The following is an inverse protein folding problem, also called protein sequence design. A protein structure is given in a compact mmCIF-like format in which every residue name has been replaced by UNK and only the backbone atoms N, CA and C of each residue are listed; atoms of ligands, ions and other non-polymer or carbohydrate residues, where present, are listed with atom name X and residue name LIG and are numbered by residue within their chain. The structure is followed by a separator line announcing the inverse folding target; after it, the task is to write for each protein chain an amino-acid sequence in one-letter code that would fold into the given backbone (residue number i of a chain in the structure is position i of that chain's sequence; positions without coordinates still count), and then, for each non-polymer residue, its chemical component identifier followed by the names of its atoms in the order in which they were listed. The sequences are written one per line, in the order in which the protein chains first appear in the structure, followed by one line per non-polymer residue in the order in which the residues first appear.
data_IF_913030928155
#
_entry.id   IF_913030928155
#
_cell.length_a   1.000
_cell.length_b   1.000
_cell.length_c   1.000
_cell.angle_alpha   90.00
_cell.angle_beta   90.00
_cell.angle_gamma   90.00
#
_symmetry.space_group_name_H-M   'P 1'
#
loop_
_entity.id
_entity.type
_entity.pdbx_description
1 polymer ?
#
# COMPACT_ATOMS: atom_id res chain seq x y z
N UNK A 1 47.00 -56.14 -6.72
CA UNK A 1 45.70 -55.31 -7.91
C UNK A 1 45.26 -53.85 -6.75
N UNK A 2 45.40 -53.26 -7.19
CA UNK A 2 45.53 -51.80 -6.49
C UNK A 2 44.66 -51.37 -5.36
N UNK A 3 45.40 -50.82 -4.75
CA UNK A 3 44.71 -50.03 -3.60
C UNK A 3 43.74 -49.14 -3.52
N UNK A 4 43.37 -48.94 -2.54
CA UNK A 4 42.46 -47.40 -2.10
C UNK A 4 42.05 -47.81 -0.48
N UNK A 5 42.44 -47.40 0.52
CA UNK A 5 42.36 -46.71 2.11
C UNK A 5 41.25 -45.87 1.95
N UNK A 6 40.65 -45.87 3.03
CA UNK A 6 40.29 -44.18 3.85
C UNK A 6 39.88 -44.67 5.16
N UNK A 7 40.00 -44.33 6.37
CA UNK A 7 39.95 -44.29 7.24
C UNK A 7 38.70 -43.12 7.94
N UNK A 8 38.23 -43.91 9.09
CA UNK A 8 37.59 -42.26 9.96
C UNK A 8 36.19 -41.93 10.00
N UNK A 9 35.10 -42.19 10.53
CA UNK A 9 33.99 -41.48 10.62
C UNK A 9 32.88 -41.98 11.92
N UNK A 10 33.32 -41.81 13.25
CA UNK A 10 32.86 -41.94 14.25
C UNK A 10 31.59 -40.89 13.96
N UNK A 11 30.30 -41.40 13.91
CA UNK A 11 29.34 -40.47 13.96
C UNK A 11 28.46 -39.83 15.01
N UNK A 12 28.59 -38.42 14.70
CA UNK A 12 27.82 -38.08 16.57
C UNK A 12 26.34 -38.18 16.40
N UNK A 13 26.21 -38.44 17.50
CA UNK A 13 24.92 -38.36 17.93
C UNK A 13 24.38 -37.38 18.06
N UNK A 14 23.48 -36.54 16.83
CA UNK A 14 22.95 -35.33 17.24
C UNK A 14 21.44 -35.61 17.60
N UNK A 15 20.41 -35.24 18.44
CA UNK A 15 19.39 -35.41 18.83
C UNK A 15 18.51 -34.14 18.06
N UNK A 16 17.37 -34.46 17.90
CA UNK A 16 15.82 -33.47 17.52
C UNK A 16 16.06 -32.83 16.13
N UNK A 17 14.65 -33.25 16.09
CA UNK A 17 14.17 -32.24 15.11
C UNK A 17 12.75 -33.21 14.44
N UNK A 18 11.42 -32.71 15.06
CA UNK A 18 9.68 -32.61 14.62
C UNK A 18 9.83 -33.50 13.78
N UNK A 19 8.89 -34.39 13.25
CA UNK A 19 8.05 -35.58 12.97
C UNK A 19 6.70 -34.25 12.98
N UNK A 20 6.33 -33.40 12.16
CA UNK A 20 5.58 -32.77 12.39
C UNK A 20 4.20 -33.40 11.63
N UNK A 21 3.12 -33.74 11.98
CA UNK A 21 2.51 -34.37 11.11
C UNK A 21 1.67 -33.83 10.07
N UNK A 22 2.34 -34.09 8.65
CA UNK A 22 1.51 -33.59 7.36
C UNK A 22 0.29 -34.39 7.32
N UNK A 23 -1.21 -33.50 8.01
CA UNK A 23 -2.28 -33.27 7.76
C UNK A 23 -2.35 -33.45 6.12
N UNK A 24 -2.43 -34.46 5.56
CA UNK A 24 -3.05 -34.59 3.62
C UNK A 24 -5.01 -34.34 3.93
N UNK A 25 -4.82 -33.20 4.03
CA UNK A 25 -6.42 -32.50 3.84
C UNK A 25 -6.72 -32.74 2.59
N UNK A 26 -8.00 -33.57 2.50
CA UNK A 26 -8.06 -33.79 0.81
C UNK A 26 -8.18 -32.51 0.05
N UNK A 27 -8.00 -32.31 -0.83
CA UNK A 27 -8.18 -30.94 -1.76
C UNK A 27 -9.42 -31.15 -2.55
N UNK A 28 -10.99 -31.24 -1.34
CA UNK A 28 -12.08 -31.06 -1.98
C UNK A 28 -11.80 -30.19 -3.52
N UNK A 29 -12.55 -30.00 -4.47
CA UNK A 29 -12.26 -28.99 -5.54
C UNK A 29 -13.30 -27.80 -5.07
N UNK A 30 -13.05 -26.97 -4.03
CA UNK A 30 -13.46 -25.75 -3.93
C UNK A 30 -13.66 -24.64 -5.13
N UNK A 31 -15.05 -25.14 -5.81
CA UNK A 31 -15.32 -24.06 -7.14
C UNK A 31 -16.02 -23.05 -6.30
N UNK A 32 -15.30 -22.05 -6.68
CA UNK A 32 -15.43 -20.58 -6.11
C UNK A 32 -16.95 -20.21 -6.56
N UNK A 33 -17.58 -20.05 -6.01
CA UNK A 33 -19.34 -19.28 -6.70
C UNK A 33 -18.83 -17.81 -7.23
N UNK A 34 -18.82 -17.68 -8.49
CA UNK A 34 -18.31 -16.24 -8.61
C UNK A 34 -20.10 -15.82 -9.10
N UNK A 35 -20.92 -14.71 -8.90
CA UNK A 35 -21.94 -13.93 -9.61
C UNK A 35 -21.08 -12.54 -9.46
N UNK A 36 -21.40 -12.20 -10.85
CA UNK A 36 -21.40 -11.26 -11.95
C UNK A 36 -22.70 -9.81 -11.72
N UNK A 37 -21.73 -8.98 -10.95
CA UNK A 37 -23.20 -7.49 -10.83
C UNK A 37 -23.86 -7.15 -12.31
N UNK A 38 -24.84 -6.59 -12.27
CA UNK A 38 -25.47 -5.71 -13.27
C UNK A 38 -24.18 -4.03 -13.50
N UNK A 39 -23.79 -3.89 -12.59
CA UNK A 39 -22.05 -2.88 -12.76
C UNK A 39 -20.95 -3.58 -13.03
N UNK A 40 -20.98 -4.64 -13.34
CA UNK A 40 -19.61 -5.47 -13.88
C UNK A 40 -18.73 -6.15 -12.56
N UNK A 41 -19.42 -6.06 -11.83
CA UNK A 41 -18.64 -6.28 -9.95
C UNK A 41 -18.68 -7.75 -10.41
N UNK A 42 -17.42 -8.51 -10.12
CA UNK A 42 -17.21 -10.33 -9.95
C UNK A 42 -17.32 -10.35 -8.09
N UNK A 43 -18.15 -10.67 -7.79
CA UNK A 43 -18.30 -10.92 -6.16
C UNK A 43 -18.06 -12.71 -6.14
N UNK A 44 -17.65 -13.31 -4.95
CA UNK A 44 -17.53 -14.62 -4.36
C UNK A 44 -19.08 -15.01 -3.55
N UNK A 45 -19.25 -16.11 -3.79
CA UNK A 45 -20.87 -16.50 -2.81
C UNK A 45 -19.81 -17.88 -1.81
N UNK A 46 -20.08 -17.20 -0.84
CA UNK A 46 -19.65 -18.09 0.13
C UNK A 46 -20.82 -18.10 1.61
N UNK A 47 -21.60 -19.31 1.48
CA UNK A 47 -22.52 -19.33 2.26
C UNK A 47 -23.75 -18.62 1.67
N UNK A 48 -23.61 -18.09 1.15
CA UNK A 48 -24.91 -17.04 0.12
C UNK A 48 -24.79 -16.08 1.01
N UNK A 49 -23.39 -15.40 1.43
CA UNK A 49 -23.00 -13.81 1.71
C UNK A 49 -22.17 -13.81 0.45
N UNK A 50 -21.98 -12.50 -0.07
CA UNK A 50 -21.26 -11.93 -1.19
C UNK A 50 -20.12 -11.38 -0.40
N UNK A 51 -19.04 -11.94 -1.08
CA UNK A 51 -17.86 -11.61 -0.70
C UNK A 51 -17.14 -10.96 -1.70
N UNK A 52 -16.25 -10.10 -1.67
CA UNK A 52 -15.80 -9.06 -2.94
C UNK A 52 -14.99 -9.79 -3.06
N UNK A 53 -14.45 -10.06 -4.28
CA UNK A 53 -12.73 -11.22 -4.82
C UNK A 53 -11.69 -10.51 -4.39
N UNK A 54 -11.57 -9.24 -4.38
CA UNK A 54 -10.44 -8.09 -3.93
C UNK A 54 -10.96 -7.12 -2.61
N UNK A 55 -10.84 -8.30 -1.14
CA UNK A 55 -11.27 -6.88 -0.49
C UNK A 55 -10.32 -5.99 -0.73
N UNK A 56 -10.92 -4.41 -1.45
CA UNK A 56 -10.27 -3.53 -1.23
C UNK A 56 -9.23 -2.98 -0.14
N UNK A 57 -8.14 -3.95 0.02
CA UNK A 57 -7.33 -3.64 1.13
C UNK A 57 -7.43 -2.40 1.86
N UNK A 58 -7.61 -1.91 3.26
CA UNK A 58 -8.12 -1.09 4.07
C UNK A 58 -7.25 -0.06 2.95
N UNK A 59 -7.19 0.52 2.30
CA UNK A 59 -6.83 1.50 1.37
C UNK A 59 -5.90 2.73 2.25
N UNK A 60 -4.85 2.71 2.06
CA UNK A 60 -3.70 3.16 3.30
C UNK A 60 -4.53 4.21 3.70
N UNK A 61 -4.73 4.67 5.41
CA UNK A 61 -5.71 5.69 5.61
C UNK A 61 -4.53 7.00 5.29
N UNK A 62 -5.36 8.09 3.86
CA UNK A 62 -4.17 9.16 3.91
C UNK A 62 -4.49 9.95 5.02
N UNK A 63 -3.37 10.36 5.41
CA UNK A 63 -3.42 11.02 6.62
C UNK A 63 -3.59 12.57 6.76
N UNK A 64 -4.44 12.99 7.94
CA UNK A 64 -5.39 13.94 7.20
C UNK A 64 -4.91 15.41 6.69
N UNK A 65 -5.50 16.00 5.99
CA UNK A 65 -4.56 16.76 4.90
C UNK A 65 -4.69 17.94 6.02
N UNK A 66 -5.29 18.34 6.89
CA UNK A 66 -5.39 19.56 8.17
C UNK A 66 -4.29 19.27 9.16
N UNK A 67 -3.81 17.79 9.39
CA UNK A 67 -2.66 17.68 10.47
C UNK A 67 -1.64 17.30 9.18
N UNK A 68 -1.61 16.96 7.95
CA UNK A 68 -0.31 17.21 7.06
C UNK A 68 0.57 18.96 7.12
N UNK A 69 -0.61 19.44 7.10
CA UNK A 69 -0.07 21.27 7.01
C UNK A 69 0.08 21.74 8.36
N UNK A 70 -1.46 21.17 9.56
CA UNK A 70 -0.58 22.26 10.62
C UNK A 70 1.04 21.21 10.98
N UNK A 71 1.23 20.34 10.92
CA UNK A 71 2.92 19.86 11.01
C UNK A 71 3.91 20.35 10.39
N UNK A 72 3.16 20.72 9.01
CA UNK A 72 4.16 21.73 8.47
C UNK A 72 4.35 22.89 8.29
N UNK A 73 3.82 23.94 9.55
CA UNK A 73 3.22 24.75 9.88
C UNK A 73 3.04 25.59 8.62
N UNK A 74 2.00 25.54 7.44
CA UNK A 74 1.43 26.48 6.75
C UNK A 74 0.01 26.89 6.78
N UNK A 75 0.11 28.15 6.89
CA UNK A 75 -1.47 28.76 6.44
C UNK A 75 -2.18 27.30 5.18
N UNK A 76 -3.47 27.88 4.87
CA UNK A 76 -4.33 26.64 3.99
C UNK A 76 -4.17 27.68 2.46
N UNK A 77 -3.56 28.61 2.58
CA UNK A 77 -3.14 29.14 1.20
C UNK A 77 -2.09 28.81 0.85
N UNK A 78 -1.02 28.83 1.75
CA UNK A 78 0.49 28.22 1.72
C UNK A 78 0.58 26.74 1.37
N UNK A 79 -0.27 26.35 2.01
CA UNK A 79 -0.12 24.70 1.65
C UNK A 79 -0.81 24.21 0.21
N UNK A 80 -2.16 25.01 -0.20
CA UNK A 80 -2.37 25.27 -1.51
C UNK A 80 -1.18 25.42 -2.88
N UNK A 81 -0.91 26.56 -2.33
CA UNK A 81 0.48 26.80 -2.78
C UNK A 81 1.18 26.34 -3.56
N UNK A 82 1.69 25.86 -2.70
CA UNK A 82 3.38 24.64 -2.58
C UNK A 82 2.47 23.57 -3.15
N UNK A 83 1.21 22.85 -3.10
CA UNK A 83 0.75 21.87 -3.61
C UNK A 83 0.20 22.11 -5.56
N UNK A 84 0.28 23.39 -5.73
CA UNK A 84 -0.36 24.40 -7.43
C UNK A 84 -1.68 23.65 -7.32
N UNK A 85 -2.35 23.63 -6.64
CA UNK A 85 -3.87 23.28 -5.92
C UNK A 85 -4.69 24.61 -5.58
N UNK A 86 -6.37 25.27 -6.01
CA UNK A 86 -6.39 25.96 -5.19
C UNK A 86 -7.02 25.99 -3.80
N UNK A 87 -6.70 26.88 -2.79
CA UNK A 87 -7.28 27.07 -1.82
C UNK A 87 -8.52 26.13 -0.75
N UNK A 88 -9.49 26.48 -2.11
CA UNK A 88 -10.99 25.37 -2.17
C UNK A 88 -10.67 23.97 -2.32
N UNK A 89 -9.67 23.11 -2.79
CA UNK A 89 -9.51 22.07 -3.38
C UNK A 89 -8.94 21.90 -1.16
N UNK A 90 -8.28 22.60 -1.09
CA UNK A 90 -7.46 22.16 0.28
C UNK A 90 -8.91 22.21 1.64
N UNK A 91 -9.69 23.21 1.33
CA UNK A 91 -10.77 23.42 2.25
C UNK A 91 -11.92 22.19 2.28
N UNK A 92 -11.93 21.72 0.86
CA UNK A 92 -13.18 20.67 0.76
C UNK A 92 -12.52 19.27 0.95
N UNK A 93 -11.04 19.18 1.18
CA UNK A 93 -10.70 18.14 2.10
C UNK A 93 -10.38 18.14 3.12
N UNK A 94 -10.01 19.06 3.72
CA UNK A 94 -9.82 19.38 5.38
C UNK A 94 -11.26 19.67 6.34
N UNK A 95 -12.60 19.76 5.33
CA UNK A 95 -13.93 19.35 5.75
C UNK A 95 -14.36 18.31 5.58
N UNK A 96 -13.57 17.35 4.71
CA UNK A 96 -14.06 15.94 4.22
C UNK A 96 -15.34 16.12 3.19
N UNK A 97 -15.50 17.06 2.52
CA UNK A 97 -16.71 17.49 1.59
C UNK A 97 -16.18 16.51 0.11
N UNK A 98 -14.86 16.33 0.05
CA UNK A 98 -13.97 15.83 -1.06
C UNK A 98 -12.82 15.04 -0.35
N UNK A 99 -12.80 13.40 -0.94
CA UNK A 99 -11.57 13.13 -0.34
C UNK A 99 -10.47 13.35 -1.39
N UNK A 100 -9.10 13.17 -1.58
CA UNK A 100 -8.31 13.35 -1.84
C UNK A 100 -7.77 11.81 -3.01
N UNK A 101 -7.70 11.99 -4.13
CA UNK A 101 -8.04 10.66 -4.82
C UNK A 101 -6.47 10.71 -5.98
N UNK A 102 -6.42 9.34 -6.20
CA UNK A 102 -5.26 9.36 -7.22
C UNK A 102 -3.76 9.84 -6.95
N UNK A 103 -3.27 10.83 -8.00
CA UNK A 103 -2.21 11.29 -7.65
C UNK A 103 -1.80 12.31 -6.43
N UNK A 104 -3.17 13.02 -6.21
CA UNK A 104 -3.70 13.86 -4.89
C UNK A 104 -2.97 13.45 -3.82
N UNK A 105 -3.52 12.03 -3.68
CA UNK A 105 -3.42 10.65 -2.20
C UNK A 105 -2.02 10.42 -2.25
N UNK A 106 -1.32 9.71 -3.32
CA UNK A 106 -0.12 9.78 -3.49
C UNK A 106 0.87 10.97 -2.91
N UNK A 107 0.55 11.90 -3.60
CA UNK A 107 1.42 12.80 -3.02
C UNK A 107 1.61 13.31 -1.63
N UNK A 108 0.06 13.36 -0.72
CA UNK A 108 -0.28 13.71 0.15
C UNK A 108 0.43 12.22 1.35
N UNK A 109 0.55 11.08 1.21
CA UNK A 109 1.04 10.13 1.53
C UNK A 109 2.74 10.16 1.50
N UNK A 110 3.30 11.29 0.33
CA UNK A 110 5.16 11.69 -0.10
C UNK A 110 5.35 12.16 1.32
N UNK A 111 4.51 13.29 0.95
CA UNK A 111 4.50 14.46 2.12
C UNK A 111 4.49 13.93 3.84
N UNK A 112 3.49 13.28 4.39
CA UNK A 112 3.23 12.42 5.42
C UNK A 112 5.13 11.90 5.90
N UNK A 113 6.07 11.53 4.82
CA UNK A 113 6.78 10.73 5.13
C UNK A 113 8.36 11.89 5.07
N UNK A 114 8.02 12.86 4.54
CA UNK A 114 9.34 13.88 3.59
C UNK A 114 8.93 15.34 3.24
N UNK A 115 8.17 16.24 3.99
CA UNK A 115 7.31 16.77 3.60
C UNK A 115 8.41 18.63 2.88
N UNK A 116 9.61 18.35 3.68
CA UNK A 116 10.57 19.07 3.31
C UNK A 116 11.44 18.73 2.24
N UNK A 117 10.92 17.50 1.59
CA UNK A 117 12.36 16.96 0.26
C UNK A 117 11.28 17.28 -0.76
N UNK A 118 9.78 17.19 -0.54
CA UNK A 118 8.50 17.38 -1.10
C UNK A 118 8.44 18.70 -1.80
N UNK A 119 8.52 19.50 -0.53
CA UNK A 119 8.13 20.80 -1.14
C UNK A 119 9.63 21.73 -1.77
N UNK A 120 10.96 21.30 -1.92
CA UNK A 120 11.56 21.77 -2.02
C UNK A 120 11.71 21.46 -3.80
N UNK A 121 11.38 20.10 -3.72
CA UNK A 121 11.04 19.52 -5.62
C UNK A 121 10.07 20.82 -5.97
N UNK A 122 8.81 20.38 -5.41
CA UNK A 122 8.10 21.36 -5.85
C UNK A 122 8.07 22.95 -6.21
N UNK A 123 9.24 23.38 -5.45
CA UNK A 123 9.68 25.08 -5.29
C UNK A 123 10.63 24.73 -6.75
N UNK A 124 11.08 23.80 -6.82
CA UNK A 124 12.21 23.98 -8.32
C UNK A 124 11.74 23.83 -9.38
N UNK A 125 10.37 23.02 -9.02
CA UNK A 125 9.45 22.98 -10.21
C UNK A 125 8.92 24.04 -10.95
N UNK A 126 8.30 24.97 -10.38
CA UNK A 126 7.61 26.84 -10.76
C UNK A 126 8.17 26.83 -11.65
N UNK A 127 9.68 27.39 -10.69
CA UNK A 127 10.72 28.21 -11.63
C UNK A 127 11.06 28.37 -13.28
N UNK A 128 10.67 26.94 -13.81
CA UNK A 128 11.13 26.20 -15.23
C UNK A 128 10.17 26.90 -16.07
N UNK A 129 8.86 27.08 -15.25
CA UNK A 129 7.72 27.59 -16.48
C UNK A 129 7.48 28.61 -16.74
N UNK A 130 8.03 29.75 -15.66
CA UNK A 130 7.79 31.24 -15.65
C UNK A 130 8.75 32.03 -16.75
N UNK A 131 10.08 31.35 -17.33
CA UNK A 131 10.76 31.97 -18.03
C UNK A 131 10.41 32.35 -19.74
N UNK A 132 9.53 31.35 -20.27
CA UNK A 132 8.30 31.32 -21.06
C UNK A 132 6.75 32.23 -21.42
N UNK A 133 7.27 33.32 -21.43
CA UNK A 133 6.03 34.30 -21.92
C UNK A 133 6.87 35.57 -21.62
#
# INVERSE_FOLDING_TARGET
MVRAEVTTGEQPRLHRLLTSKVDHRPMVNQLQRLRLKADGRIVELRDGQEFPLSPAAPEPATPAVRDLRRRARLTQTEFADRLGVPVDTIRNWEQGKRLPRGPARALLSVIAHAPDTVFAALAGAGAADSTAS
#
